data_IF_392829560651
#
_entry.id   IF_392829560651
#
_cell.length_a   1.000
_cell.length_b   1.000
_cell.length_c   1.000
_cell.angle_alpha   90.00
_cell.angle_beta   90.00
_cell.angle_gamma   90.00
#
_symmetry.space_group_name_H-M   'P 1'
#
loop_
_entity.id
_entity.type
_entity.pdbx_description
1 polymer ?
#
# COMPACT_ATOMS: atom_id res chain seq x y z
N UNK A 1 12.39 4.40 -20.66
CA UNK A 1 12.60 3.56 -20.94
C UNK A 1 11.69 2.97 -19.62
N UNK A 2 10.65 2.73 -19.78
CA UNK A 2 9.41 2.39 -17.86
C UNK A 2 10.46 0.94 -17.66
N UNK A 3 11.09 0.95 -17.05
CA UNK A 3 11.47 -0.16 -15.96
C UNK A 3 10.53 -0.82 -15.10
N UNK A 4 10.05 -1.90 -15.64
CA UNK A 4 8.90 -2.95 -14.97
C UNK A 4 9.75 -4.01 -13.65
N UNK A 5 9.43 -3.84 -12.28
CA UNK A 5 9.70 -4.92 -11.26
C UNK A 5 8.38 -5.80 -11.25
N UNK A 6 9.08 -7.01 -10.93
CA UNK A 6 7.95 -8.11 -10.69
C UNK A 6 8.34 -8.57 -10.05
N UNK A 7 7.29 -9.00 -8.83
CA UNK A 7 7.59 -9.64 -7.67
C UNK A 7 6.35 -11.08 -7.17
N UNK A 8 7.29 -12.25 -7.27
CA UNK A 8 5.71 -12.90 -6.70
C UNK A 8 6.30 -14.09 -5.12
N UNK A 9 5.54 -14.17 -4.73
CA UNK A 9 5.33 -14.53 -3.29
C UNK A 9 4.03 -15.52 -2.98
N UNK A 10 4.12 -16.61 -2.37
CA UNK A 10 3.16 -17.52 -1.66
C UNK A 10 2.72 -17.55 -0.26
N UNK A 11 1.76 -17.09 0.27
CA UNK A 11 1.49 -17.30 1.67
C UNK A 11 0.62 -18.27 2.02
N UNK A 12 0.85 -19.25 3.27
CA UNK A 12 -0.14 -19.67 3.93
C UNK A 12 -1.18 -19.26 4.63
N UNK A 13 -1.88 -18.38 3.69
CA UNK A 13 -2.78 -17.82 4.07
C UNK A 13 -3.75 -17.62 3.35
N UNK A 14 -5.33 -17.33 3.60
CA UNK A 14 -6.64 -17.06 2.80
C UNK A 14 -6.11 -15.37 2.21
N UNK A 15 -6.66 -15.43 0.93
CA UNK A 15 -6.70 -14.04 -0.02
C UNK A 15 -7.58 -13.38 1.04
N UNK A 16 -8.12 -12.84 1.43
CA UNK A 16 -9.00 -12.35 3.13
C UNK A 16 -7.92 -11.84 3.78
N UNK A 17 -7.03 -12.93 4.45
CA UNK A 17 -6.18 -12.62 5.33
C UNK A 17 -5.08 -11.52 4.50
N UNK A 18 -4.39 -12.24 3.66
CA UNK A 18 -3.55 -11.13 3.03
C UNK A 18 -4.24 -9.73 2.52
N UNK A 19 -4.79 -9.46 2.28
CA UNK A 19 -5.82 -8.46 1.53
C UNK A 19 -5.76 -7.17 3.01
N UNK A 20 -6.51 -7.98 3.86
CA UNK A 20 -6.67 -6.95 5.18
C UNK A 20 -4.72 -6.69 5.37
N UNK A 21 -4.10 -6.96 5.48
CA UNK A 21 -2.45 -7.03 5.67
C UNK A 21 -2.47 -5.90 4.95
N UNK A 22 -2.45 -5.80 3.16
CA UNK A 22 -2.62 -4.71 1.80
C UNK A 22 -3.31 -3.59 2.02
N UNK A 23 -4.74 -4.11 3.07
CA UNK A 23 -5.60 -2.78 2.56
C UNK A 23 -6.08 -1.99 4.10
N UNK A 24 -5.57 -2.58 4.94
CA UNK A 24 -5.77 -2.22 6.74
C UNK A 24 -4.31 -0.95 6.86
N UNK A 25 -5.03 0.53 7.62
CA UNK A 25 -3.73 1.35 7.44
C UNK A 25 -3.05 0.78 8.79
N UNK A 26 -3.15 0.45 9.53
CA UNK A 26 -2.74 -0.29 10.77
C UNK A 26 -1.90 -1.23 10.33
N UNK A 27 -2.30 -2.26 10.01
CA UNK A 27 -1.31 -3.54 9.36
C UNK A 27 -0.34 -3.33 8.56
N UNK A 28 -0.30 -2.24 7.39
CA UNK A 28 0.34 -1.60 6.47
C UNK A 28 1.27 -0.79 7.37
N UNK A 29 0.92 0.56 8.07
CA UNK A 29 1.86 0.54 9.13
C UNK A 29 2.71 -0.62 9.77
N UNK A 30 2.49 -1.57 9.95
CA UNK A 30 3.26 -2.51 10.59
C UNK A 30 5.04 -3.20 9.88
N UNK A 31 4.37 -3.00 8.57
CA UNK A 31 5.34 -3.99 7.19
C UNK A 31 6.02 -2.76 6.43
N UNK A 32 5.21 -1.22 6.53
CA UNK A 32 5.58 -0.50 5.22
C UNK A 32 5.83 0.48 6.15
N UNK A 33 4.80 1.53 5.70
CA UNK A 33 4.82 2.92 6.51
C UNK A 33 3.98 3.33 7.13
N UNK A 34 3.58 4.15 7.92
CA UNK A 34 2.37 5.06 8.71
C UNK A 34 1.76 6.05 6.97
N UNK A 35 0.33 5.75 7.33
CA UNK A 35 -0.49 6.08 6.31
C UNK A 35 -2.05 5.84 6.87
N UNK A 36 -2.62 7.07 5.61
CA UNK A 36 -3.92 7.31 5.78
C UNK A 36 -4.66 6.50 4.75
N UNK A 37 -4.68 5.33 4.27
CA UNK A 37 -4.74 4.96 3.01
C UNK A 37 -7.00 4.44 3.69
N UNK A 38 -7.48 4.51 2.18
CA UNK A 38 -8.76 3.91 2.64
C UNK A 38 -9.14 3.39 0.92
N UNK A 39 -9.49 2.34 1.11
CA UNK A 39 -10.24 1.32 -0.12
C UNK A 39 -11.09 2.17 -0.44
N UNK A 40 -11.02 2.99 -1.34
CA UNK A 40 -11.50 3.80 -2.46
C UNK A 40 -11.11 4.20 -3.50
N UNK A 41 -11.77 4.12 -4.44
CA UNK A 41 -10.90 4.17 -5.80
C UNK A 41 -11.35 5.83 -5.67
N UNK A 42 -9.67 6.70 -6.92
CA UNK A 42 -9.58 8.02 -6.65
C UNK A 42 -9.02 8.32 -5.18
N UNK A 43 -9.20 7.86 -4.18
CA UNK A 43 -8.72 8.30 -2.92
C UNK A 43 -6.86 8.42 -2.80
N UNK A 44 -6.90 9.73 -2.56
CA UNK A 44 -5.36 9.93 -2.23
C UNK A 44 -4.67 9.67 -1.02
N UNK A 45 -3.85 9.38 -0.99
CA UNK A 45 -3.53 9.14 0.47
C UNK A 45 -1.78 9.19 0.42
N UNK A 46 -1.11 9.15 1.90
CA UNK A 46 0.15 9.16 1.80
C UNK A 46 0.94 8.03 2.54
N UNK A 47 1.87 7.67 2.48
CA UNK A 47 2.91 6.67 3.10
C UNK A 47 3.83 7.74 3.60
N UNK A 48 3.83 7.64 4.76
CA UNK A 48 5.06 8.46 5.66
C UNK A 48 6.03 7.07 6.62
N UNK A 49 7.68 7.56 5.85
CA UNK A 49 8.39 7.38 6.76
C UNK A 49 8.91 8.36 8.11
N UNK A 50 8.60 8.35 8.92
CA UNK A 50 9.30 9.19 10.06
C UNK A 50 10.43 8.33 11.46
N UNK A 51 10.85 7.32 11.23
CA UNK A 51 11.92 6.32 11.28
C UNK A 51 13.10 7.50 11.53
N UNK A 52 14.07 8.10 10.87
CA UNK A 52 14.80 9.32 11.12
C UNK A 52 14.30 10.69 11.29
N UNK A 53 14.73 11.14 12.45
CA UNK A 53 14.49 12.59 12.93
C UNK A 53 14.84 13.46 11.65
N UNK A 54 14.09 14.40 11.33
CA UNK A 54 14.62 15.16 10.32
C UNK A 54 14.58 15.16 8.98
N UNK A 55 14.57 13.61 8.55
CA UNK A 55 13.97 13.16 7.16
C UNK A 55 12.24 12.87 6.34
N UNK A 56 11.59 13.15 7.09
CA UNK A 56 10.14 13.25 6.45
C UNK A 56 10.35 12.48 5.09
N UNK A 57 10.05 11.31 4.90
CA UNK A 57 9.94 10.96 3.55
C UNK A 57 8.32 10.48 3.32
N UNK A 58 8.04 11.25 2.28
CA UNK A 58 6.41 11.19 2.08
C UNK A 58 6.15 10.56 0.59
N UNK A 59 5.24 9.91 0.88
CA UNK A 59 4.94 8.81 -0.67
C UNK A 59 3.48 9.24 -1.18
N UNK A 60 3.27 10.24 -2.03
CA UNK A 60 2.41 10.40 -3.27
C UNK A 60 1.54 9.56 -3.64
N UNK A 61 -0.28 8.99 -3.60
CA UNK A 61 -0.49 8.14 -3.89
C UNK A 61 -1.88 7.69 -3.88
N UNK A 62 -2.22 7.45 -5.15
CA UNK A 62 -3.93 7.48 -5.90
C UNK A 62 -4.58 6.01 -5.93
N UNK A 63 -5.52 5.76 -5.68
CA UNK A 63 -6.01 4.35 -5.82
C UNK A 63 -6.54 4.22 -7.03
N UNK A 64 -6.32 3.51 -7.98
CA UNK A 64 -6.86 3.43 -9.19
C UNK A 64 -7.45 2.47 -9.57
N UNK A 65 -8.10 1.34 -8.81
CA UNK A 65 -8.26 0.36 -9.03
C UNK A 65 -8.75 -0.22 -7.61
N UNK A 66 -9.59 -1.37 -7.46
CA UNK A 66 -10.12 -2.02 -6.33
C UNK A 66 -10.74 -2.82 -6.36
N UNK A 67 -10.36 -3.94 -5.99
CA UNK A 67 -11.68 -5.23 -6.64
C UNK A 67 -11.16 -6.57 -5.14
N UNK A 68 -12.11 -5.96 -4.17
CA UNK A 68 -11.34 -6.86 -3.03
C UNK A 68 -12.13 -8.39 -3.28
N UNK A 69 -11.06 -9.41 -2.55
CA UNK A 69 -9.56 -9.47 -1.80
C UNK A 69 -8.72 -9.78 -3.00
N UNK A 70 -8.41 -9.30 -4.27
CA UNK A 70 -8.10 -10.21 -5.34
C UNK A 70 -7.37 -8.98 -6.20
N UNK A 71 -7.63 -7.52 -6.23
CA UNK A 71 -6.86 -6.79 -6.70
C UNK A 71 -6.89 -5.10 -6.28
N UNK A 72 -5.72 -5.01 -5.85
CA UNK A 72 -5.35 -3.46 -5.77
C UNK A 72 -4.15 -3.21 -6.23
N UNK A 73 -4.25 -1.42 -7.04
CA UNK A 73 -3.83 -0.79 -7.46
C UNK A 73 -3.80 0.64 -7.33
N UNK A 74 -2.38 1.18 -7.25
CA UNK A 74 -2.67 2.56 -6.62
C UNK A 74 -1.17 3.12 -7.24
N UNK A 75 -1.28 4.24 -7.14
CA UNK A 75 0.59 5.35 -7.88
C UNK A 75 1.63 5.51 -6.65
N UNK A 76 2.76 5.83 -6.87
CA UNK A 76 3.81 5.71 -5.96
C UNK A 76 4.63 6.80 -5.92
N UNK A 77 4.51 8.12 -5.79
CA UNK A 77 5.21 9.37 -6.29
C UNK A 77 5.72 9.85 -5.56
#
# INVERSE_FOLDING_TARGET
>A
MTSTLIFKATYPHSPERVWQALTHPKALAVWLMDNNFEPSVGHHFQFKDASLPGLETVIDCEVIELEPPTRLVYTWQ
#
